data_IF_630216939496
#
_entry.id   IF_630216939496
#
_cell.length_a   1.000
_cell.length_b   1.000
_cell.length_c   1.000
_cell.angle_alpha   90.00
_cell.angle_beta   90.00
_cell.angle_gamma   90.00
#
_symmetry.space_group_name_H-M   'P 1'
#
loop_
_entity.id
_entity.type
_entity.pdbx_description
1 polymer ?
#
# COMPACT_ATOMS: atom_id res chain seq x y z
N UNK A 1 13.80 -21.75 1.67
CA UNK A 1 15.47 -21.39 1.41
C UNK A 1 15.79 -21.25 2.97
N UNK A 2 15.30 -20.70 3.83
CA UNK A 2 16.45 -19.84 5.12
C UNK A 2 16.06 -21.17 6.44
N UNK A 3 15.68 -22.25 6.36
CA UNK A 3 15.36 -22.92 7.66
C UNK A 3 16.24 -24.09 8.27
N UNK A 4 17.40 -23.92 7.24
CA UNK A 4 18.63 -25.11 7.43
C UNK A 4 19.33 -25.11 8.58
N UNK A 5 18.96 -25.96 9.64
CA UNK A 5 19.77 -25.69 10.73
C UNK A 5 18.95 -24.81 11.97
N UNK A 6 18.12 -24.72 11.49
CA UNK A 6 17.38 -23.44 12.62
C UNK A 6 15.89 -24.96 13.19
N UNK A 7 16.01 -24.74 14.52
CA UNK A 7 14.68 -25.19 15.17
C UNK A 7 13.44 -24.72 15.08
N UNK A 8 13.08 -24.36 13.85
CA UNK A 8 11.09 -23.87 13.42
C UNK A 8 10.84 -25.00 12.97
N UNK A 9 9.22 -24.65 12.70
CA UNK A 9 8.59 -25.20 12.06
C UNK A 9 7.33 -24.19 11.35
N UNK A 10 6.70 -25.11 9.75
CA UNK A 10 5.97 -23.66 9.12
C UNK A 10 5.56 -24.67 8.46
N UNK A 11 3.50 -24.29 9.28
CA UNK A 11 3.10 -25.16 8.82
C UNK A 11 1.84 -24.17 8.19
N UNK A 12 0.99 -24.65 6.75
CA UNK A 12 0.18 -23.75 5.90
C UNK A 12 -1.30 -24.42 6.77
N UNK A 13 -1.86 -23.23 7.26
CA UNK A 13 -2.96 -23.69 7.96
C UNK A 13 -4.43 -22.94 7.72
N UNK A 14 -4.13 -23.03 5.67
CA UNK A 14 -5.57 -22.72 5.07
C UNK A 14 -6.50 -24.05 5.21
N UNK A 15 -5.92 -24.90 5.32
CA UNK A 15 -7.56 -25.95 5.58
C UNK A 15 -8.14 -25.80 6.86
N UNK A 16 -7.60 -25.33 7.91
CA UNK A 16 -8.19 -25.19 8.91
C UNK A 16 -8.43 -23.91 9.58
N UNK A 17 -8.09 -22.57 9.00
CA UNK A 17 -8.55 -21.33 9.41
C UNK A 17 -8.66 -20.05 8.23
N UNK A 18 -9.86 -19.48 8.40
CA UNK A 18 -10.16 -18.25 7.61
C UNK A 18 -9.74 -17.01 8.25
N UNK A 19 -8.47 -15.76 7.05
CA UNK A 19 -8.59 -14.51 7.70
C UNK A 19 -9.62 -13.78 7.21
N UNK A 20 -10.16 -12.79 7.72
CA UNK A 20 -11.45 -11.88 7.78
C UNK A 20 -10.95 -10.79 8.61
N UNK A 21 -12.34 -9.69 7.98
CA UNK A 21 -12.20 -8.33 8.42
C UNK A 21 -13.15 -8.19 8.81
N UNK A 22 -13.44 -7.45 10.25
CA UNK A 22 -14.47 -6.58 10.71
C UNK A 22 -14.17 -5.36 11.25
N UNK A 23 -15.07 -4.69 11.28
CA UNK A 23 -15.56 -2.86 11.84
C UNK A 23 -15.70 -3.15 13.10
N UNK A 24 -16.46 -4.53 13.46
CA UNK A 24 -17.94 -4.30 15.15
C UNK A 24 -16.16 -4.42 16.23
N UNK A 25 -15.29 -4.54 16.05
CA UNK A 25 -14.25 -5.44 17.13
C UNK A 25 -13.75 -4.11 17.65
N UNK A 26 -13.73 -3.11 17.63
CA UNK A 26 -13.41 -1.47 18.57
C UNK A 26 -13.29 -0.64 17.32
N UNK A 27 -12.63 0.56 18.01
CA UNK A 27 -11.87 1.86 17.10
C UNK A 27 -10.69 1.67 17.38
N UNK A 28 -9.75 1.69 15.96
CA UNK A 28 -8.50 0.83 15.90
C UNK A 28 -7.76 2.21 15.20
N UNK A 29 -6.47 2.73 14.99
CA UNK A 29 -5.77 3.37 13.95
C UNK A 29 -6.43 3.41 12.94
N UNK A 30 -6.55 4.45 12.15
CA UNK A 30 -6.72 4.50 10.95
C UNK A 30 -8.08 4.03 10.09
N UNK A 31 -9.08 3.88 10.97
CA UNK A 31 -10.17 3.28 10.25
C UNK A 31 -10.27 1.83 9.45
N UNK A 32 -9.17 0.76 10.02
CA UNK A 32 -8.97 -0.33 8.91
C UNK A 32 -9.76 -1.58 10.01
N UNK A 33 -10.62 -1.04 10.91
CA UNK A 33 -11.23 -2.53 11.61
C UNK A 33 -10.11 -3.50 12.14
N UNK A 34 -10.48 -4.55 11.94
CA UNK A 34 -9.75 -5.84 12.74
C UNK A 34 -9.57 -6.78 11.58
N UNK A 35 -8.74 -7.43 11.56
CA UNK A 35 -8.07 -8.65 10.99
C UNK A 35 -8.86 -9.77 12.37
N UNK A 36 -9.34 -10.55 11.48
CA UNK A 36 -10.09 -11.84 12.85
C UNK A 36 -9.53 -12.68 11.71
N UNK A 37 -8.43 -14.36 12.46
CA UNK A 37 -8.20 -15.13 12.45
C UNK A 37 -8.67 -16.40 13.37
N UNK A 38 -9.85 -17.39 12.44
CA UNK A 38 -11.25 -17.96 12.99
C UNK A 38 -10.74 -19.21 12.43
N UNK A 39 -11.12 -20.79 12.96
CA UNK A 39 -11.05 -22.10 12.68
C UNK A 39 -12.31 -22.02 11.82
N UNK A 40 -12.40 -22.56 10.05
CA UNK A 40 -13.39 -22.97 9.50
C UNK A 40 -14.37 -23.05 9.63
N UNK A 41 -15.10 -24.31 10.72
CA UNK A 41 -15.94 -24.45 11.33
C UNK A 41 -16.66 -23.19 12.17
N UNK A 42 -15.88 -21.73 12.33
CA UNK A 42 -16.63 -21.03 12.82
C UNK A 42 -16.80 -19.53 11.90
N UNK A 43 -16.72 -20.22 10.22
CA UNK A 43 -17.01 -18.98 9.62
C UNK A 43 -17.85 -19.74 8.17
N UNK A 44 -18.66 -19.90 8.96
CA UNK A 44 -19.91 -20.38 7.89
C UNK A 44 -21.11 -19.82 7.35
N UNK A 45 -21.13 -18.21 8.07
CA UNK A 45 -21.93 -17.26 8.34
C UNK A 45 -20.96 -16.20 7.79
N UNK A 46 -19.53 -16.29 7.59
CA UNK A 46 -18.48 -15.31 6.73
C UNK A 46 -19.31 -14.72 5.57
N UNK A 47 -19.17 -13.40 4.95
CA UNK A 47 -18.98 -12.86 3.76
C UNK A 47 -18.14 -13.27 2.81
N UNK A 48 -18.21 -13.25 1.87
CA UNK A 48 -17.02 -13.59 1.40
C UNK A 48 -16.89 -12.44 0.39
N UNK A 49 -17.24 -11.40 -0.01
CA UNK A 49 -17.13 -10.40 -0.27
C UNK A 49 -16.24 -9.31 0.36
N UNK A 50 -15.17 -9.06 -0.24
CA UNK A 50 -14.25 -8.08 0.96
C UNK A 50 -13.95 -6.96 0.27
N UNK A 51 -14.82 -5.95 -0.38
CA UNK A 51 -15.12 -5.20 -1.26
C UNK A 51 -15.12 -3.77 -0.20
N UNK A 52 -15.89 -3.97 0.68
CA UNK A 52 -15.79 -3.25 1.61
C UNK A 52 -14.04 -2.94 2.81
N UNK A 53 -14.01 -4.07 2.93
CA UNK A 53 -12.39 -4.17 3.35
C UNK A 53 -11.54 -3.52 2.32
N UNK A 54 -11.66 -3.65 0.94
CA UNK A 54 -10.85 -3.18 -0.04
C UNK A 54 -11.26 -1.54 0.49
N UNK A 55 -12.63 -0.68 -0.02
CA UNK A 55 -12.53 0.43 0.19
C UNK A 55 -12.30 0.81 1.73
N UNK A 56 -12.14 0.39 2.83
CA UNK A 56 -11.62 1.06 3.95
C UNK A 56 -10.00 1.18 3.73
N UNK A 57 -9.46 0.16 3.19
CA UNK A 57 -8.11 0.20 3.34
C UNK A 57 -7.68 1.16 2.09
N UNK A 58 -8.25 1.24 1.13
CA UNK A 58 -7.94 2.65 -0.45
C UNK A 58 -8.65 4.01 0.12
N UNK A 59 -9.17 4.02 1.56
CA UNK A 59 -9.76 5.36 2.08
C UNK A 59 -8.17 5.92 2.93
N UNK A 60 -7.80 4.48 3.44
CA UNK A 60 -7.01 4.94 4.58
C UNK A 60 -5.41 5.01 3.79
N UNK A 61 -5.56 4.80 2.56
CA UNK A 61 -4.31 4.98 1.69
C UNK A 61 -3.66 4.28 1.93
N UNK A 62 -3.84 2.60 2.79
CA UNK A 62 -2.97 1.51 2.28
C UNK A 62 -3.49 0.17 1.24
N UNK A 63 -1.79 0.30 0.86
CA UNK A 63 -1.77 -0.61 -0.01
C UNK A 63 -1.60 -1.97 0.42
N UNK A 64 -2.13 -2.77 -0.48
CA UNK A 64 -1.92 -4.55 -0.37
C UNK A 64 -1.38 -5.29 -1.46
N UNK A 65 -0.29 -5.61 -0.91
CA UNK A 65 0.66 -6.55 -1.96
C UNK A 65 -0.12 -7.64 -2.77
N UNK A 66 -0.12 -7.85 -3.91
CA UNK A 66 -1.02 -8.69 -4.71
C UNK A 66 -1.87 -8.03 -5.42
N UNK A 67 -2.59 -7.41 -4.97
CA UNK A 67 -3.96 -7.00 -4.89
C UNK A 67 -3.76 -5.48 -5.89
N UNK A 68 -2.80 -4.53 -5.34
CA UNK A 68 -2.14 -3.81 -5.78
C UNK A 68 -1.57 -3.72 -6.65
N UNK A 69 -0.18 -4.23 -6.39
CA UNK A 69 1.20 -4.39 -6.63
C UNK A 69 1.73 -6.04 -7.18
N UNK A 70 2.75 -6.41 -8.15
CA UNK A 70 3.32 -7.46 -7.50
C UNK A 70 4.22 -7.49 -6.95
N UNK A 71 4.49 -8.79 -5.90
CA UNK A 71 5.50 -8.55 -4.61
C UNK A 71 7.60 -8.13 -4.94
N UNK A 72 7.77 -8.14 -6.48
CA UNK A 72 8.83 -7.62 -6.74
C UNK A 72 9.13 -6.61 -7.22
N UNK A 73 7.98 -5.92 -7.46
CA UNK A 73 8.10 -4.89 -8.45
C UNK A 73 7.86 -3.07 -7.27
N UNK A 74 8.18 -3.63 -6.06
CA UNK A 74 8.24 -2.21 -5.18
C UNK A 74 8.77 -2.27 -3.61
N UNK A 75 9.36 -1.11 -3.89
CA UNK A 75 10.24 -1.20 -2.27
C UNK A 75 9.05 -0.60 -1.15
N UNK A 76 9.87 -1.06 -0.06
CA UNK A 76 9.27 -1.50 1.34
C UNK A 76 9.04 0.30 1.41
N UNK A 77 9.64 1.26 0.89
CA UNK A 77 9.19 2.69 0.94
C UNK A 77 8.29 3.11 0.04
N UNK A 78 8.27 2.38 -0.80
CA UNK A 78 7.30 3.22 -1.98
C UNK A 78 5.75 2.66 -1.45
N UNK A 79 5.59 1.78 -0.50
CA UNK A 79 4.39 1.30 -0.25
C UNK A 79 4.40 1.82 1.51
N UNK A 80 5.12 2.88 1.45
CA UNK A 80 5.04 3.18 3.00
C UNK A 80 4.93 2.50 4.64
N UNK A 81 5.86 1.63 4.09
CA UNK A 81 6.20 0.56 5.51
C UNK A 81 7.28 1.49 6.20
N UNK A 82 8.04 2.07 5.70
CA UNK A 82 9.07 3.10 6.88
C UNK A 82 8.13 4.52 7.88
N UNK A 83 7.06 4.37 7.08
CA UNK A 83 6.10 5.29 8.22
C UNK A 83 4.72 4.24 9.25
N UNK A 84 4.41 3.73 8.13
CA UNK A 84 3.89 2.88 8.62
C UNK A 84 3.78 1.50 9.68
N UNK A 85 5.45 1.57 10.06
CA UNK A 85 5.71 0.82 11.22
C UNK A 85 6.63 -0.66 10.98
N UNK A 86 6.08 -0.98 9.57
CA UNK A 86 6.52 -1.82 8.69
C UNK A 86 8.29 -1.84 8.58
N UNK A 87 9.10 -1.40 9.04
CA UNK A 87 10.61 -0.96 9.24
C UNK A 87 10.87 -0.32 10.26
N UNK A 88 11.71 -1.22 11.12
CA UNK A 88 12.33 -1.22 12.31
C UNK A 88 14.06 -0.71 11.75
N UNK A 89 14.57 0.24 11.91
CA UNK A 89 15.82 0.69 11.60
C UNK A 89 16.93 0.97 12.83
N UNK A 90 16.36 0.19 13.87
CA UNK A 90 17.50 -0.22 14.99
C UNK A 90 17.35 -1.68 15.56
N UNK A 91 16.68 -2.78 14.67
CA UNK A 91 17.12 -3.99 15.01
C UNK A 91 18.10 -4.88 14.29
N UNK A 92 18.25 -5.63 14.17
CA UNK A 92 19.50 -6.42 13.96
C UNK A 92 19.23 -7.21 11.92
N UNK A 93 20.12 -7.31 11.55
CA UNK A 93 20.36 -7.51 9.92
C UNK A 93 18.88 -8.83 9.60
N UNK A 94 18.63 -7.93 8.58
CA UNK A 94 17.15 -9.24 8.05
C UNK A 94 17.47 -8.79 6.32
N UNK A 95 17.07 -9.30 5.63
CA UNK A 95 17.55 -10.13 4.35
C UNK A 95 16.66 -8.48 3.69
N UNK A 96 17.67 -7.62 2.72
CA UNK A 96 17.36 -6.75 1.94
C UNK A 96 17.34 -5.42 2.71
N UNK A 97 18.29 -5.20 3.98
CA UNK A 97 18.51 -4.14 4.96
C UNK A 97 18.80 -3.51 4.31
N UNK A 98 20.64 -3.58 3.39
CA UNK A 98 21.40 -2.24 2.89
C UNK A 98 20.62 -1.32 2.31
N UNK A 99 19.72 -2.05 1.13
CA UNK A 99 18.57 -1.62 0.19
C UNK A 99 18.18 -0.04 1.21
N UNK A 100 17.33 -0.90 1.81
CA UNK A 100 16.38 -0.10 2.80
C UNK A 100 16.81 0.96 3.61
N UNK A 101 18.10 0.74 4.27
CA UNK A 101 18.77 1.53 4.91
C UNK A 101 19.46 3.04 4.20
N UNK A 102 19.81 2.60 2.96
CA UNK A 102 20.35 3.07 1.83
C UNK A 102 19.19 4.12 1.38
N UNK A 103 18.08 4.16 1.28
CA UNK A 103 16.99 4.53 0.20
C UNK A 103 16.84 5.44 1.84
N UNK A 104 16.56 5.46 3.04
CA UNK A 104 16.11 6.14 4.38
C UNK A 104 17.55 6.93 4.61
N UNK A 105 18.60 7.16 3.66
CA UNK A 105 19.79 7.70 4.55
C UNK A 105 19.84 9.20 3.01
N UNK A 106 19.66 8.46 1.85
CA UNK A 106 19.46 8.88 0.52
C UNK A 106 18.55 9.63 0.14
N UNK A 107 17.71 10.45 1.44
CA UNK A 107 16.32 11.40 1.05
C UNK A 107 15.08 10.95 0.43
N UNK A 108 14.35 11.55 0.93
CA UNK A 108 13.06 10.93 1.03
C UNK A 108 12.60 9.85 -0.46
N UNK A 109 11.92 9.25 -0.12
CA UNK A 109 11.35 8.38 -1.27
C UNK A 109 10.95 8.76 -2.27
N UNK A 110 11.10 9.14 -3.23
CA UNK A 110 10.41 9.91 -4.47
C UNK A 110 9.23 9.17 -4.74
N UNK A 111 9.11 8.05 -4.82
CA UNK A 111 7.83 7.41 -4.90
C UNK A 111 6.96 7.02 -4.03
N UNK A 112 5.24 7.54 -3.35
CA UNK A 112 4.58 7.30 -2.14
C UNK A 112 3.14 6.68 -2.26
N UNK A 113 3.14 6.46 -1.77
CA UNK A 113 1.51 6.49 -1.71
C UNK A 113 0.56 7.02 -1.96
N UNK A 114 -0.58 7.78 -2.77
CA UNK A 114 -1.46 8.11 -2.67
C UNK A 114 -3.00 8.05 -3.30
N UNK A 115 -3.86 8.33 -2.31
CA UNK A 115 -5.23 8.49 -2.66
C UNK A 115 -5.51 8.59 -3.44
N UNK A 116 -6.45 8.05 -4.91
CA UNK A 116 -6.67 8.69 -6.07
C UNK A 116 -8.15 8.35 -6.39
N UNK A 117 -8.79 9.05 -6.21
CA UNK A 117 -10.23 9.18 -6.55
C UNK A 117 -11.21 9.35 -8.08
N UNK A 118 -12.46 9.24 -8.47
CA UNK A 118 -12.74 9.40 -9.58
C UNK A 118 -12.57 8.92 -10.98
N UNK A 119 -11.48 7.43 -10.51
CA UNK A 119 -11.11 6.48 -11.91
C UNK A 119 -12.21 6.00 -12.61
N UNK A 120 -11.91 6.08 -13.40
CA UNK A 120 -12.43 4.97 -14.63
C UNK A 120 -11.72 4.30 -15.39
N UNK A 121 -10.75 3.59 -15.15
CA UNK A 121 -9.98 3.09 -15.74
C UNK A 121 -9.27 1.63 -15.10
N UNK A 122 -8.89 0.77 -15.79
CA UNK A 122 -8.19 -0.30 -15.09
C UNK A 122 -6.98 -0.40 -14.13
N UNK A 123 -7.04 -1.52 -13.15
CA UNK A 123 -5.94 -1.45 -12.01
C UNK A 123 -4.18 -1.30 -12.82
N UNK A 124 -3.65 -0.91 -12.93
CA UNK A 124 -2.20 -0.80 -13.52
C UNK A 124 -2.37 0.36 -14.52
N UNK A 125 -3.33 0.98 -14.58
CA UNK A 125 -3.44 2.45 -15.50
C UNK A 125 -2.18 3.19 -15.00
N UNK A 126 -1.53 4.11 -16.04
CA UNK A 126 -0.33 5.17 -15.70
C UNK A 126 -1.00 6.21 -15.33
N UNK A 127 -0.98 6.55 -14.10
CA UNK A 127 -0.87 8.01 -13.65
C UNK A 127 -0.02 8.64 -14.45
N UNK A 128 -0.63 10.18 -14.65
CA UNK A 128 0.22 10.81 -15.63
C UNK A 128 0.29 12.73 -15.55
N UNK A 129 1.07 13.70 -14.95
CA UNK A 129 0.94 15.04 -14.49
C UNK A 129 1.95 15.24 -15.21
N UNK A 130 2.00 16.77 -15.90
CA UNK A 130 2.24 17.59 -16.74
C UNK A 130 2.12 16.90 -17.99
N UNK A 131 1.62 16.17 -18.35
CA UNK A 131 2.00 15.29 -20.19
C UNK A 131 3.14 13.90 -19.71
N UNK A 132 3.52 14.02 -18.57
CA UNK A 132 4.39 12.37 -18.21
C UNK A 132 4.03 11.94 -17.54
N UNK A 133 4.32 10.52 -17.85
CA UNK A 133 3.65 9.72 -16.38
C UNK A 133 4.12 9.90 -14.96
N UNK A 134 3.73 9.12 -14.19
CA UNK A 134 3.96 10.00 -12.78
C UNK A 134 3.66 8.89 -11.41
N UNK A 135 2.84 7.48 -12.01
CA UNK A 135 2.88 6.92 -11.19
C UNK A 135 1.61 5.37 -11.67
N UNK A 136 1.61 4.49 -11.17
CA UNK A 136 0.74 3.38 -11.76
C UNK A 136 -0.33 3.27 -10.22
N UNK A 137 -1.68 3.42 -10.89
CA UNK A 137 -2.90 2.59 -10.26
C UNK A 137 -2.63 1.70 -9.54
N UNK A 138 -3.12 1.50 -8.64
CA UNK A 138 -2.98 0.06 -8.11
C UNK A 138 -4.45 -0.21 -8.16
N UNK A 139 -5.12 -1.24 -7.25
CA UNK A 139 -6.48 -2.18 -7.24
C UNK A 139 -7.54 -0.49 -6.95
N UNK A 140 -8.25 -0.90 -8.30
CA UNK A 140 -9.59 0.17 -8.41
C UNK A 140 -10.67 -0.37 -7.60
N UNK A 141 -11.20 0.19 -7.02
CA UNK A 141 -12.66 -0.45 -6.26
C UNK A 141 -13.68 1.42 -5.72
N UNK A 142 -14.93 0.59 -6.59
CA UNK A 142 -15.74 2.20 -6.87
C UNK A 142 -15.05 3.09 -7.73
N UNK A 143 -14.62 3.07 -8.22
CA UNK A 143 -13.76 4.71 -8.62
C UNK A 143 -12.30 5.19 -7.85
N UNK A 144 -12.32 4.34 -6.55
CA UNK A 144 -10.83 4.59 -5.67
C UNK A 144 -9.73 3.49 -5.71
N UNK A 145 -8.65 4.14 -5.34
CA UNK A 145 -7.08 3.38 -5.53
C UNK A 145 -6.04 4.20 -4.48
N UNK A 146 -5.48 3.44 -4.68
CA UNK A 146 -4.04 3.73 -4.07
C UNK A 146 -2.99 4.03 -4.82
N UNK A 147 -2.09 4.55 -4.96
CA UNK A 147 -1.23 4.77 -6.64
C UNK A 147 0.08 4.31 -5.56
N UNK A 148 0.90 4.26 -6.85
CA UNK A 148 2.42 4.68 -6.26
C UNK A 148 2.59 5.93 -6.78
N UNK A 149 3.00 6.83 -6.75
CA UNK A 149 3.21 7.69 -7.63
C UNK A 149 4.70 9.02 -7.12
N UNK A 150 5.21 9.67 -8.20
CA UNK A 150 6.66 10.29 -8.26
C UNK A 150 5.93 11.94 -7.56
N UNK A 151 6.34 12.01 -6.35
CA UNK A 151 5.69 13.42 -5.83
C UNK A 151 6.74 14.45 -6.27
N UNK A 152 7.57 14.21 -6.79
CA UNK A 152 8.81 15.44 -7.77
C UNK A 152 7.82 15.79 -8.89
N UNK A 153 6.55 14.77 -9.43
CA UNK A 153 6.33 15.47 -10.56
C UNK A 153 4.62 15.86 -10.41
N UNK A 154 4.64 15.80 -9.38
CA UNK A 154 3.26 16.34 -9.29
C UNK A 154 3.18 17.84 -8.90
N UNK A 155 3.50 18.76 -9.60
CA UNK A 155 3.26 20.31 -9.50
C UNK A 155 2.01 21.28 -9.40
N UNK A 156 1.13 20.51 -9.49
CA UNK A 156 -0.45 20.81 -9.45
C UNK A 156 -1.62 19.20 -9.52
N UNK A 157 -1.66 18.89 -8.51
CA UNK A 157 -2.56 18.04 -7.81
C UNK A 157 -3.82 18.09 -8.96
N UNK A 158 -4.26 18.92 -9.26
CA UNK A 158 -5.69 19.28 -10.12
C UNK A 158 -5.49 18.66 -11.37
N UNK A 159 -3.82 19.13 -12.16
CA UNK A 159 -3.32 18.08 -13.56
C UNK A 159 -3.53 17.07 -13.27
N UNK A 160 -3.72 15.98 -12.48
CA UNK A 160 -3.13 14.77 -12.27
C UNK A 160 -4.53 13.87 -13.52
N UNK A 161 -3.87 13.15 -14.14
CA UNK A 161 -4.80 12.53 -14.89
C UNK A 161 -4.21 10.79 -15.55
N UNK A 162 -5.45 9.95 -15.47
CA UNK A 162 -5.87 8.71 -15.93
C UNK A 162 -6.21 8.16 -16.89
N UNK A 163 -5.59 7.74 -17.95
CA UNK A 163 -6.00 7.74 -19.57
C UNK A 163 -6.30 8.85 -19.62
N UNK A 164 -5.48 10.18 -19.46
CA UNK A 164 -6.21 11.21 -19.72
C UNK A 164 -7.69 11.90 -19.72
N UNK A 165 -7.86 11.19 -19.06
CA UNK A 165 -9.81 11.54 -17.99
C UNK A 165 -8.96 12.38 -16.57
N UNK A 166 -9.40 13.32 -16.42
CA UNK A 166 -9.03 14.27 -14.80
C UNK A 166 -9.14 13.50 -13.77
N UNK A 167 -8.47 13.28 -12.75
CA UNK A 167 -8.29 12.48 -11.37
C UNK A 167 -8.46 13.37 -10.12
N UNK A 168 -9.42 13.14 -9.05
CA UNK A 168 -8.54 13.60 -7.58
C UNK A 168 -7.73 12.78 -6.75
N UNK A 169 -6.91 13.62 -6.39
CA UNK A 169 -5.88 13.19 -5.57
C UNK A 169 -5.79 13.81 -4.50
N UNK A 170 -5.17 12.77 -3.22
CA UNK A 170 -5.44 13.25 -2.19
C UNK A 170 -4.08 12.17 -1.73
N UNK A 171 -3.37 13.10 -0.49
CA UNK A 171 -2.65 12.18 0.09
C UNK A 171 -2.97 11.49 1.42
N UNK A 172 -2.62 10.23 1.93
CA UNK A 172 -3.16 9.68 2.89
C UNK A 172 -2.78 10.25 4.79
N UNK A 173 -3.67 10.36 5.38
CA UNK A 173 -3.51 11.14 6.78
C UNK A 173 -2.32 10.68 7.36
N UNK A 174 -1.43 9.40 7.05
CA UNK A 174 -0.28 9.26 7.86
C UNK A 174 0.79 9.75 7.04
N UNK A 175 0.53 10.39 5.87
CA UNK A 175 2.01 11.12 5.18
C UNK A 175 2.62 12.31 5.92
N UNK A 176 3.85 11.73 5.88
CA UNK A 176 4.84 12.35 6.44
C UNK A 176 5.75 13.20 5.10
N UNK A 177 5.09 13.28 4.17
CA UNK A 177 5.78 13.81 2.54
C UNK A 177 4.11 15.07 1.77
N UNK A 178 4.78 15.43 1.14
CA UNK A 178 3.82 16.29 0.43
C UNK A 178 4.07 16.31 -1.34
N UNK A 179 3.33 16.67 -2.32
CA UNK A 179 3.76 16.98 -3.82
C UNK A 179 4.71 17.45 -3.91
N UNK A 180 4.99 17.68 -4.78
CA UNK A 180 6.25 18.37 -5.40
C UNK A 180 7.57 18.05 -4.36
N UNK A 181 7.59 17.12 -3.52
CA UNK A 181 8.61 17.05 -2.75
C UNK A 181 10.53 16.50 -3.71
N UNK A 182 10.90 17.08 -4.00
CA UNK A 182 12.46 16.86 -4.83
C UNK A 182 13.03 16.74 -3.75
N UNK A 183 13.49 15.55 -3.42
CA UNK A 183 14.39 15.02 -2.71
C UNK A 183 15.64 16.15 -2.56
N UNK A 184 16.39 16.97 -2.02
CA UNK A 184 17.49 17.28 -2.06
C UNK A 184 18.97 16.56 -2.53
N UNK A 185 18.61 16.99 -3.71
CA UNK A 185 19.95 16.35 -4.67
C UNK A 185 21.91 17.07 -3.36
N UNK A 186 22.05 16.05 -2.74
CA UNK A 186 23.79 16.29 -2.19
C UNK A 186 24.49 15.63 -3.19
#
# INVERSE_FOLDING_TARGET
>A
MYKLRAKVEIEDLRATHRVGFSTDAGDRDRDLGFRVIAPVEQTADWVADDTQYHRARIASGILHQGNDFPANDTFAHDIGMDILGGIDFAKGCYVGQEVVSRMKHRGTARRRPVIVYDIDAPTGSAIAANGREAGTVGQVVDGGAVAIIRLDRISDPKAVTVDGKPVEIALPAWATYQFGDTAAEE
#
